data_IF_548034554624
#
_entry.id   IF_548034554624
#
_cell.length_a   1.000
_cell.length_b   1.000
_cell.length_c   1.000
_cell.angle_alpha   90.00
_cell.angle_beta   90.00
_cell.angle_gamma   90.00
#
_symmetry.space_group_name_H-M   'P 1'
#
loop_
_entity.id
_entity.type
_entity.pdbx_description
1 polymer ?
#
# COMPACT_ATOMS: atom_id res chain seq x y z
N UNK A 1 -2.30 22.24 7.86
CA UNK A 1 -3.19 21.76 6.47
C UNK A 1 -2.65 20.22 6.89
N UNK A 2 -1.22 20.01 6.52
CA UNK A 2 -0.93 18.48 6.63
C UNK A 2 -1.18 17.78 7.98
N UNK A 3 -0.97 18.53 9.24
CA UNK A 3 -1.23 17.59 10.29
C UNK A 3 -2.59 17.37 10.30
N UNK A 4 -3.85 18.34 10.14
CA UNK A 4 -5.17 18.02 10.28
C UNK A 4 -5.46 16.70 9.09
N UNK A 5 -4.86 16.60 7.74
CA UNK A 5 -5.22 15.38 6.65
C UNK A 5 -4.46 14.36 7.27
N UNK A 6 -2.59 14.19 7.79
CA UNK A 6 -2.26 13.27 8.27
C UNK A 6 -3.19 12.59 9.16
N UNK A 7 -3.66 13.38 10.62
CA UNK A 7 -4.67 12.83 11.53
C UNK A 7 -6.09 12.33 10.88
N UNK A 8 -6.96 12.92 10.05
CA UNK A 8 -8.11 12.46 9.44
C UNK A 8 -7.44 11.21 8.48
N UNK A 9 -6.40 11.22 7.84
CA UNK A 9 -5.67 9.95 6.99
C UNK A 9 -6.07 8.91 8.38
N UNK A 10 -4.50 8.69 9.51
CA UNK A 10 -4.65 7.71 10.49
C UNK A 10 -5.98 7.33 10.94
N UNK A 11 -6.96 8.45 11.36
CA UNK A 11 -8.12 8.49 12.10
C UNK A 11 -8.92 7.48 10.89
N UNK A 12 -8.89 7.52 9.75
CA UNK A 12 -10.02 6.61 9.05
C UNK A 12 -9.28 5.75 8.77
N UNK A 13 -7.92 5.88 8.12
CA UNK A 13 -7.22 4.12 8.18
C UNK A 13 -7.71 3.45 9.00
N UNK A 14 -7.28 3.93 10.49
CA UNK A 14 -7.55 2.66 12.02
C UNK A 14 -9.13 2.78 12.19
N UNK A 15 -10.33 3.77 11.37
CA UNK A 15 -11.72 3.08 11.28
C UNK A 15 -11.82 2.07 10.93
N UNK A 16 -11.65 2.58 9.15
CA UNK A 16 -12.03 1.49 8.18
C UNK A 16 -11.63 0.28 8.16
N UNK A 17 -10.13 -0.06 9.04
CA UNK A 17 -9.59 -1.32 9.53
C UNK A 17 -10.47 -2.46 10.37
N UNK A 18 -11.17 -1.37 10.97
CA UNK A 18 -12.12 -1.91 12.27
C UNK A 18 -13.03 -3.15 12.11
N UNK A 19 -13.35 -3.87 12.49
CA UNK A 19 -14.87 -4.95 12.29
C UNK A 19 -16.13 -4.32 12.42
N UNK A 20 -15.88 -3.30 13.64
CA UNK A 20 -17.24 -2.32 13.69
C UNK A 20 -17.27 -1.92 13.12
N UNK A 21 -16.45 -0.97 12.28
CA UNK A 21 -16.81 -0.05 11.19
C UNK A 21 -17.58 -0.72 9.88
N UNK A 22 -17.12 -2.15 9.61
CA UNK A 22 -18.25 -2.70 8.84
C UNK A 22 -19.43 -3.17 9.30
N UNK A 23 -19.20 -3.16 10.31
CA UNK A 23 -20.99 -3.71 11.25
C UNK A 23 -21.71 -1.98 11.41
N UNK A 24 -21.32 -1.05 11.26
CA UNK A 24 -21.95 -0.10 11.14
C UNK A 24 -22.19 0.69 10.10
N UNK A 25 -21.28 0.22 8.59
CA UNK A 25 -21.75 0.30 7.09
C UNK A 25 -22.65 -0.18 7.13
N UNK A 26 -23.04 -1.96 7.58
CA UNK A 26 -23.72 -2.45 7.06
C UNK A 26 -25.16 -2.01 7.52
N UNK A 27 -25.30 -1.63 8.80
CA UNK A 27 -26.21 -1.43 9.71
C UNK A 27 -27.57 -0.01 8.48
N UNK A 28 -26.05 0.97 8.31
CA UNK A 28 -26.31 2.44 7.62
C UNK A 28 -27.37 1.97 5.98
N UNK A 29 -26.35 0.79 5.53
CA UNK A 29 -26.89 -0.08 4.10
C UNK A 29 -28.65 -0.44 4.56
N UNK A 30 -28.78 -1.17 5.51
CA UNK A 30 -29.77 -1.63 5.68
C UNK A 30 -31.33 -0.65 6.37
N UNK A 31 -30.43 0.52 7.24
CA UNK A 31 -31.59 1.40 7.25
C UNK A 31 -32.07 1.90 5.75
N UNK A 32 -31.19 2.40 5.24
CA UNK A 32 -31.55 2.96 4.01
C UNK A 32 -32.36 2.03 3.25
N UNK A 33 -31.57 0.80 3.08
CA UNK A 33 -32.92 -0.23 2.23
C UNK A 33 -34.52 -0.38 2.87
N UNK A 34 -34.53 -0.24 4.02
CA UNK A 34 -35.84 -0.33 4.46
C UNK A 34 -36.33 1.03 4.52
N UNK A 35 -36.16 2.11 4.22
CA UNK A 35 -36.49 3.17 3.80
C UNK A 35 -36.92 3.08 2.28
N UNK A 36 -36.51 2.40 1.42
CA UNK A 36 -37.06 2.21 0.49
C UNK A 36 -38.37 2.20 -0.13
N UNK A 37 -38.92 1.46 0.23
CA UNK A 37 -40.43 0.94 0.01
C UNK A 37 -41.10 2.55 0.65
N UNK A 38 -40.66 3.05 1.57
CA UNK A 38 -41.35 4.71 2.01
C UNK A 38 -41.12 5.77 1.09
N UNK A 39 -40.43 5.87 0.16
CA UNK A 39 -40.02 5.96 -0.88
C UNK A 39 -40.37 6.26 -2.27
N UNK A 40 -41.02 4.76 -2.41
CA UNK A 40 -40.91 3.76 -3.62
C UNK A 40 -40.04 3.98 -4.76
N UNK A 41 -38.67 3.56 -3.92
CA UNK A 41 -37.49 3.13 -4.47
C UNK A 41 -37.47 4.22 -5.59
N UNK A 42 -37.54 5.42 -5.84
CA UNK A 42 -37.45 6.72 -6.64
C UNK A 42 -35.91 7.11 -6.80
N UNK A 43 -36.06 7.64 -8.01
CA UNK A 43 -34.74 8.24 -8.28
C UNK A 43 -33.64 9.24 -7.28
N UNK A 44 -34.63 10.17 -6.63
CA UNK A 44 -33.53 10.92 -5.31
C UNK A 44 -33.53 9.86 -4.49
N UNK A 45 -34.18 8.66 -3.77
CA UNK A 45 -33.55 7.69 -3.21
C UNK A 45 -32.36 7.13 -3.33
N UNK A 46 -32.44 6.53 -4.37
CA UNK A 46 -30.90 5.89 -5.01
C UNK A 46 -30.07 6.86 -5.30
N UNK A 47 -30.77 8.10 -6.01
CA UNK A 47 -29.32 8.83 -6.12
C UNK A 47 -28.59 9.11 -4.41
N UNK A 48 -28.80 9.63 -3.54
CA UNK A 48 -28.45 10.14 -2.30
C UNK A 48 -27.56 8.94 -1.78
N UNK A 49 -27.86 7.70 -2.05
CA UNK A 49 -26.89 6.40 -1.63
C UNK A 49 -25.62 6.71 -2.76
N UNK A 50 -25.86 6.47 -4.31
CA UNK A 50 -24.67 6.45 -4.79
C UNK A 50 -24.07 7.33 -4.55
N UNK A 51 -24.68 8.99 -4.85
CA UNK A 51 -23.62 10.03 -4.63
C UNK A 51 -22.98 10.21 -3.57
N UNK A 52 -23.70 9.83 -1.76
CA UNK A 52 -22.79 9.51 -1.34
C UNK A 52 -21.43 8.65 -1.05
N UNK A 53 -22.23 7.46 -1.32
CA UNK A 53 -21.14 6.50 -1.44
C UNK A 53 -20.06 6.57 -2.31
N UNK A 54 -20.41 7.02 -3.37
CA UNK A 54 -19.12 7.91 -4.86
C UNK A 54 -17.66 8.69 -3.74
N UNK A 55 -18.71 9.87 -3.61
CA UNK A 55 -17.76 10.48 -2.77
C UNK A 55 -17.30 10.29 -1.53
N UNK A 56 -17.60 9.51 -0.97
CA UNK A 56 -16.95 9.03 0.66
C UNK A 56 -15.80 7.95 -0.11
N UNK A 57 -16.20 6.83 -1.08
CA UNK A 57 -15.39 6.19 -1.88
C UNK A 57 -13.91 6.70 -2.31
N UNK A 58 -14.29 8.31 -3.03
CA UNK A 58 -12.80 8.58 -3.66
C UNK A 58 -12.37 9.23 -2.04
N UNK A 59 -13.17 10.21 -1.51
CA UNK A 59 -12.29 10.74 -0.29
C UNK A 59 -10.96 9.73 0.20
N UNK A 60 -11.83 8.17 0.30
CA UNK A 60 -11.11 7.12 0.90
C UNK A 60 -10.20 6.39 0.02
N UNK A 61 -9.64 6.37 -1.14
CA UNK A 61 -9.13 6.51 -2.05
C UNK A 61 -7.31 7.31 -1.61
N UNK A 62 -7.83 8.30 -1.62
CA UNK A 62 -6.44 9.50 -0.83
C UNK A 62 -6.23 8.65 0.33
N UNK A 63 -7.69 9.10 1.03
CA UNK A 63 -6.95 8.83 2.58
C UNK A 63 -6.03 7.38 2.75
N UNK A 64 -6.15 6.38 2.17
CA UNK A 64 -5.85 4.89 1.87
C UNK A 64 -4.10 5.18 0.96
N UNK A 65 -4.20 5.93 -0.24
CA UNK A 65 -2.91 6.27 -0.64
C UNK A 65 -1.80 6.65 0.31
N UNK A 66 -2.40 8.12 1.29
CA UNK A 66 -1.56 8.78 2.50
C UNK A 66 -1.18 7.73 3.40
N UNK A 67 -1.72 6.55 3.54
CA UNK A 67 -1.44 5.96 4.74
C UNK A 67 -0.60 4.70 3.89
N UNK A 68 -0.56 4.64 3.36
CA UNK A 68 0.02 3.48 1.88
C UNK A 68 1.81 3.73 2.01
N UNK A 69 1.25 5.14 1.34
CA UNK A 69 2.81 5.63 0.97
C UNK A 69 4.04 6.06 2.57
N UNK A 70 2.86 6.18 3.42
CA UNK A 70 3.76 6.56 4.64
C UNK A 70 3.92 5.01 5.64
N UNK A 71 3.77 4.09 5.29
CA UNK A 71 3.44 2.83 5.42
C UNK A 71 5.28 2.30 4.82
N UNK A 72 4.94 2.73 3.22
CA UNK A 72 6.07 2.00 1.97
C UNK A 72 7.46 2.69 2.47
N UNK A 73 7.35 3.95 2.83
CA UNK A 73 8.71 4.55 3.22
C UNK A 73 9.28 4.21 4.72
N UNK A 74 8.09 3.72 5.66
CA UNK A 74 8.69 2.90 6.51
C UNK A 74 9.58 1.94 6.58
N UNK A 75 8.37 1.03 5.73
CA UNK A 75 9.45 -0.24 5.49
C UNK A 75 10.43 -0.18 4.29
N UNK A 76 10.79 0.85 3.42
CA UNK A 76 12.22 0.47 2.43
C UNK A 76 12.95 1.46 3.96
N UNK A 77 12.80 2.30 4.94
CA UNK A 77 14.26 2.41 5.73
C UNK A 77 14.56 1.34 7.08
N UNK A 78 13.28 0.84 6.84
CA UNK A 78 13.76 -0.61 8.20
C UNK A 78 14.87 -1.48 6.94
N UNK A 79 14.76 -1.79 5.82
CA UNK A 79 15.34 -2.22 4.84
C UNK A 79 16.23 -2.01 4.85
N UNK A 80 16.84 -0.17 4.56
CA UNK A 80 18.12 0.16 4.37
C UNK A 80 19.02 0.04 5.67
N UNK A 81 18.15 0.20 6.40
CA UNK A 81 18.94 -0.29 7.80
C UNK A 81 20.00 -1.96 8.21
N UNK A 82 18.45 -2.50 7.60
CA UNK A 82 18.86 -4.00 7.97
C UNK A 82 20.45 -4.11 6.94
N UNK A 83 20.05 -3.48 5.57
CA UNK A 83 21.54 -3.69 4.73
C UNK A 83 22.59 -3.30 5.37
N UNK A 84 22.00 -2.19 5.66
CA UNK A 84 23.49 -0.81 6.41
C UNK A 84 24.30 -2.16 7.52
N UNK A 85 23.40 -2.69 7.84
CA UNK A 85 23.62 -3.80 9.63
C UNK A 85 24.45 -4.95 9.01
N UNK A 86 23.75 -5.70 7.59
CA UNK A 86 24.36 -7.34 7.34
C UNK A 86 25.53 -6.83 5.95
N UNK A 87 25.25 -5.74 5.51
CA UNK A 87 26.44 -5.55 4.98
C UNK A 87 27.39 -4.50 5.70
N UNK A 88 28.46 -4.85 5.75
CA UNK A 88 29.48 -3.90 6.06
C UNK A 88 30.05 -3.37 4.98
N UNK A 89 29.62 -3.82 3.69
CA UNK A 89 30.04 -3.13 2.41
C UNK A 89 28.89 -2.81 1.13
N UNK A 90 28.93 -1.42 1.17
CA UNK A 90 28.29 -1.05 -0.14
C UNK A 90 26.89 -0.22 -0.02
N UNK A 91 26.95 1.02 0.66
CA UNK A 91 26.32 2.03 0.67
C UNK A 91 24.98 2.25 -0.69
N UNK A 92 26.20 2.03 -1.73
CA UNK A 92 24.89 2.95 -3.18
C UNK A 92 23.89 1.39 -3.09
N UNK A 93 23.39 0.28 -2.54
CA UNK A 93 22.46 -0.36 -2.61
C UNK A 93 21.16 0.31 -1.42
N UNK A 94 21.40 0.87 -0.78
CA UNK A 94 20.67 1.91 0.19
C UNK A 94 19.56 2.77 -0.55
N UNK A 95 20.22 3.32 -1.52
CA UNK A 95 18.73 4.18 -2.31
C UNK A 95 18.72 4.42 -3.96
N UNK A 96 18.38 2.78 -3.74
CA UNK A 96 18.33 1.55 -5.71
C UNK A 96 17.45 2.76 -6.16
N UNK A 97 16.13 3.22 -5.11
CA UNK A 97 15.37 4.10 -5.66
C UNK A 97 15.55 5.02 -6.33
N UNK A 98 16.25 5.94 -5.94
CA UNK A 98 16.68 7.28 -6.18
C UNK A 98 17.60 6.99 -7.70
N UNK A 99 18.21 6.04 -7.82
CA UNK A 99 19.19 5.69 -8.95
C UNK A 99 18.96 5.85 -10.28
N UNK A 100 19.68 6.34 -11.59
CA UNK A 100 19.30 6.49 -12.52
C UNK A 100 19.28 5.18 -13.02
N UNK A 101 18.20 4.55 -14.24
CA UNK A 101 17.78 3.38 -14.82
C UNK A 101 18.99 2.56 -15.22
N UNK A 102 20.14 3.34 -15.86
CA UNK A 102 21.36 2.54 -16.35
C UNK A 102 22.23 1.93 -15.21
N UNK A 103 22.65 2.64 -14.18
CA UNK A 103 22.98 2.21 -13.15
C UNK A 103 22.59 1.25 -12.29
N UNK A 104 20.99 1.35 -11.89
CA UNK A 104 20.29 -0.04 -11.53
C UNK A 104 20.38 -1.12 -12.42
N UNK A 105 20.67 -1.28 -13.79
CA UNK A 105 20.92 -2.06 -14.50
C UNK A 105 22.36 -2.86 -14.92
N UNK A 106 23.47 -1.93 -13.97
CA UNK A 106 24.43 -2.55 -13.71
C UNK A 106 24.63 -3.54 -12.52
N UNK A 107 24.24 -2.87 -11.59
CA UNK A 107 23.75 -3.02 -10.24
C UNK A 107 23.56 -4.88 -10.87
N UNK A 108 22.40 -4.66 -11.38
CA UNK A 108 21.69 -5.67 -11.38
C UNK A 108 22.40 -7.01 -12.31
N UNK A 109 23.23 -6.86 -12.88
CA UNK A 109 23.96 -7.73 -14.30
C UNK A 109 25.09 -7.89 -12.76
N UNK A 110 25.60 -7.83 -12.33
CA UNK A 110 26.51 -7.80 -10.78
C UNK A 110 25.90 -8.88 -10.23
N UNK A 111 24.46 -9.08 -9.82
CA UNK A 111 23.84 -9.73 -9.33
C UNK A 111 23.70 -10.98 -10.04
N UNK A 112 23.19 -10.87 -11.30
CA UNK A 112 22.74 -11.87 -12.19
C UNK A 112 24.09 -12.77 -12.29
N UNK A 113 25.14 -12.49 -12.47
CA UNK A 113 26.48 -12.61 -12.59
C UNK A 113 26.90 -13.68 -11.80
N UNK A 114 26.72 -12.51 -10.14
CA UNK A 114 27.21 -13.80 -8.79
C UNK A 114 26.06 -14.79 -8.85
N UNK A 115 24.82 -14.80 -9.20
CA UNK A 115 24.24 -16.03 -9.13
C UNK A 115 24.42 -16.92 -9.92
N UNK A 116 24.53 -17.11 -11.40
CA UNK A 116 25.04 -17.59 -12.20
C UNK A 116 26.32 -18.70 -11.71
N UNK A 117 27.26 -17.53 -11.25
CA UNK A 117 28.35 -18.38 -10.82
C UNK A 117 28.26 -19.08 -9.68
N UNK A 118 27.78 -18.88 -8.53
CA UNK A 118 27.37 -19.71 -7.37
C UNK A 118 26.21 -20.73 -8.08
N UNK A 119 25.31 -20.50 -8.87
CA UNK A 119 25.02 -22.08 -9.40
C UNK A 119 25.75 -23.00 -10.62
N UNK A 120 26.71 -21.97 -11.36
CA UNK A 120 27.74 -22.74 -11.83
C UNK A 120 28.84 -23.96 -10.62
N UNK A 121 28.99 -23.45 -9.85
CA UNK A 121 29.96 -23.81 -8.81
C UNK A 121 29.33 -25.18 -8.51
N UNK A 122 27.97 -24.96 -7.76
CA UNK A 122 27.05 -25.71 -7.39
C UNK A 122 26.97 -27.32 -8.67
N UNK A 123 26.95 -27.10 -9.82
CA UNK A 123 26.60 -28.07 -10.33
C UNK A 123 27.63 -28.50 -10.71
N UNK A 124 28.94 -28.57 -10.86
CA UNK A 124 30.27 -28.47 -10.83
C UNK A 124 30.89 -29.35 -9.76
N UNK A 125 29.95 -28.92 -8.46
CA UNK A 125 30.19 -29.87 -7.54
C UNK A 125 29.32 -31.10 -6.89
N UNK A 126 28.08 -30.80 -7.88
CA UNK A 126 27.31 -32.14 -7.80
C UNK A 126 27.57 -33.00 -8.88
N UNK A 127 28.70 -33.18 -10.14
CA UNK A 127 29.07 -33.49 -10.97
C UNK A 127 30.50 -34.00 -11.13
N UNK A 128 31.11 -34.02 -9.47
CA UNK A 128 31.98 -34.65 -8.98
C UNK A 128 31.96 -35.64 -8.30
#
# INVERSE_FOLDING_TARGET
MEKLFNHLANATAKLAGRPWTFIVCLAVVLIWAVTGPVFKFNETWQLVINTGTTIVTFLMVFLIQHSQNADTAAIQIKLDELIRVTAEANNELLDLEELDEERLEEIRRTYEQMARDATNALEKARNR
#
